data_IF_930350566520
#
_entry.id   IF_930350566520
#
_cell.length_a   1.000
_cell.length_b   1.000
_cell.length_c   1.000
_cell.angle_alpha   90.00
_cell.angle_beta   90.00
_cell.angle_gamma   90.00
#
_symmetry.space_group_name_H-M   'P 1'
#
loop_
_entity.id
_entity.type
_entity.pdbx_description
1 polymer ?
#
# COMPACT_ATOMS: atom_id res chain seq x y z
N UNK A 1 -11.50 -0.81 -13.63
CA UNK A 1 -11.77 -0.72 -14.59
C UNK A 1 -11.70 -2.40 -15.41
N UNK A 2 -12.10 -2.45 -16.25
CA UNK A 2 -12.67 -4.00 -16.52
C UNK A 2 -11.01 -4.50 -16.92
N UNK A 3 -11.08 -5.75 -16.72
CA UNK A 3 -9.78 -6.25 -16.83
C UNK A 3 -8.29 -6.09 -16.23
N UNK A 4 -8.25 -5.41 -14.87
CA UNK A 4 -7.37 -5.35 -14.34
C UNK A 4 -7.21 -6.24 -13.51
N UNK A 5 -5.51 -6.45 -13.11
CA UNK A 5 -5.39 -7.64 -12.50
C UNK A 5 -5.00 -6.98 -11.00
N UNK A 6 -6.43 -7.27 -10.23
CA UNK A 6 -6.12 -6.85 -8.44
C UNK A 6 -6.01 -8.31 -7.77
N UNK A 7 -4.99 -8.11 -6.66
CA UNK A 7 -4.68 -8.46 -5.89
C UNK A 7 -4.58 -8.38 -4.54
N UNK A 8 -4.17 -8.97 -3.51
CA UNK A 8 -4.32 -8.43 -2.02
C UNK A 8 -2.96 -8.60 -1.24
N UNK A 9 -2.63 -8.34 -0.34
CA UNK A 9 -1.34 -8.35 -0.28
C UNK A 9 -0.94 -8.15 1.09
N UNK A 10 -0.41 -9.04 1.96
CA UNK A 10 -0.25 -8.88 3.69
C UNK A 10 0.85 -8.68 3.68
N UNK A 11 1.44 -7.84 4.19
CA UNK A 11 2.91 -7.26 4.81
C UNK A 11 2.99 -6.39 5.88
N UNK A 12 4.53 -6.04 5.49
CA UNK A 12 4.80 -4.98 6.82
C UNK A 12 5.37 -3.90 5.89
N UNK A 13 4.87 -2.60 6.08
CA UNK A 13 6.19 -1.49 5.61
C UNK A 13 7.22 -2.04 5.49
N UNK A 14 8.33 -1.09 4.78
CA UNK A 14 9.50 -1.58 4.92
C UNK A 14 10.12 -0.26 5.70
N UNK A 15 9.03 1.09 5.20
CA UNK A 15 9.68 2.23 5.44
C UNK A 15 8.33 3.34 5.65
N UNK A 16 8.49 4.96 6.40
CA UNK A 16 7.56 5.31 6.19
C UNK A 16 7.01 5.68 4.97
N UNK A 17 5.93 6.04 4.42
CA UNK A 17 5.42 6.11 3.15
C UNK A 17 5.74 8.01 3.20
N UNK A 18 6.36 8.17 1.71
CA UNK A 18 7.04 9.10 0.80
C UNK A 18 5.71 9.84 0.52
N UNK A 19 4.91 10.86 1.24
CA UNK A 19 4.15 12.03 0.25
C UNK A 19 4.48 13.04 -0.30
N UNK A 20 4.51 12.94 -1.12
CA UNK A 20 4.76 14.44 -2.06
C UNK A 20 3.89 14.71 -3.13
N UNK A 21 3.89 16.22 -3.39
CA UNK A 21 3.11 16.51 -4.10
C UNK A 21 3.20 17.26 -5.90
N UNK A 22 2.46 16.62 -6.80
CA UNK A 22 3.15 16.55 -7.90
C UNK A 22 2.67 18.27 -8.44
N UNK A 23 3.40 18.85 -9.64
CA UNK A 23 3.73 19.99 -10.17
C UNK A 23 2.21 20.46 -10.14
N UNK A 24 0.83 19.78 -10.57
CA UNK A 24 -0.31 20.39 -10.41
C UNK A 24 -1.05 20.07 -8.92
N UNK A 25 -0.44 19.89 -8.30
CA UNK A 25 -0.82 20.00 -6.88
C UNK A 25 -1.42 18.59 -5.79
N UNK A 26 -1.49 17.52 -6.74
CA UNK A 26 -1.82 16.39 -6.26
C UNK A 26 -0.72 15.82 -5.26
N UNK A 27 -1.77 15.26 -4.69
CA UNK A 27 -0.85 14.72 -3.42
C UNK A 27 -0.23 13.15 -3.76
N UNK A 28 0.30 12.79 -3.71
CA UNK A 28 0.58 11.05 -4.04
C UNK A 28 1.62 10.60 -3.03
N UNK A 29 1.41 9.41 -2.63
CA UNK A 29 2.18 8.45 -1.46
C UNK A 29 2.65 7.47 -1.68
N UNK A 30 3.86 7.23 -2.08
CA UNK A 30 4.86 5.66 -2.27
C UNK A 30 4.86 5.35 -1.10
N UNK A 31 4.69 3.76 -1.29
CA UNK A 31 5.71 2.84 0.39
C UNK A 31 5.57 1.35 -0.19
N UNK A 32 6.19 0.47 0.67
CA UNK A 32 6.50 -0.19 -0.66
C UNK A 32 6.29 -1.23 1.12
N UNK A 33 5.43 -2.71 0.65
CA UNK A 33 4.93 -3.82 1.38
C UNK A 33 6.27 -4.64 1.01
N UNK A 34 6.64 -5.33 2.42
CA UNK A 34 7.65 -6.33 2.01
C UNK A 34 6.33 -7.77 2.88
N UNK A 35 6.28 -8.95 1.88
CA UNK A 35 5.69 -9.94 2.07
C UNK A 35 6.33 -11.07 1.84
N UNK A 36 6.83 -11.48 3.32
CA UNK A 36 7.26 -12.90 3.09
C UNK A 36 6.85 -14.61 3.06
N UNK A 37 6.72 -15.45 2.55
CA UNK A 37 6.15 -16.14 2.33
C UNK A 37 6.60 -17.60 2.99
N UNK A 38 6.25 -18.08 4.38
CA UNK A 38 6.70 -19.10 5.20
C UNK A 38 6.38 -20.41 4.54
N UNK A 39 7.36 -21.46 5.11
CA UNK A 39 7.33 -22.81 4.42
C UNK A 39 7.41 -23.90 5.84
N UNK A 40 6.38 -24.51 6.05
CA UNK A 40 6.90 -25.73 6.56
C UNK A 40 8.20 -26.76 5.98
N UNK A 41 9.04 -26.45 7.00
CA UNK A 41 9.97 -27.71 6.53
C UNK A 41 10.38 -29.01 7.07
N UNK A 42 9.64 -30.34 6.23
CA UNK A 42 9.47 -31.33 6.77
C UNK A 42 10.71 -32.32 7.01
N UNK A 43 11.90 -32.05 6.62
CA UNK A 43 12.79 -32.47 6.79
C UNK A 43 13.86 -32.00 8.50
N UNK A 44 13.38 -30.48 8.93
CA UNK A 44 14.33 -29.90 10.17
C UNK A 44 12.45 -29.87 10.80
N UNK A 45 11.33 -29.96 10.62
CA UNK A 45 10.34 -29.81 11.32
C UNK A 45 10.03 -28.02 11.50
N UNK A 46 10.45 -27.53 11.02
CA UNK A 46 10.62 -26.14 11.40
C UNK A 46 9.95 -25.11 10.11
N UNK A 47 9.52 -23.59 10.64
CA UNK A 47 9.21 -22.73 9.86
C UNK A 47 10.40 -22.00 8.77
N UNK A 48 10.55 -22.47 7.78
CA UNK A 48 11.53 -21.27 6.95
C UNK A 48 10.67 -20.03 6.11
N UNK A 49 11.52 -18.61 6.27
CA UNK A 49 11.11 -17.74 5.09
C UNK A 49 11.41 -18.00 3.61
N UNK A 50 10.31 -18.03 3.07
CA UNK A 50 11.04 -18.03 1.63
C UNK A 50 11.58 -16.69 0.75
N UNK A 51 11.52 -16.34 0.07
CA UNK A 51 11.83 -15.12 -0.58
C UNK A 51 10.91 -13.84 -0.57
N UNK A 52 11.44 -12.90 0.05
CA UNK A 52 10.42 -12.11 0.31
C UNK A 52 10.42 -11.02 -0.97
N UNK A 53 8.96 -10.88 -1.03
CA UNK A 53 8.11 -9.62 -2.34
C UNK A 53 8.10 -9.06 -1.87
N UNK A 54 9.06 -7.88 -2.53
CA UNK A 54 8.67 -6.12 -2.18
C UNK A 54 7.97 -5.60 -3.39
N UNK A 55 6.91 -4.94 -2.67
CA UNK A 55 5.61 -4.49 -3.89
C UNK A 55 5.68 -3.02 -3.60
N UNK A 56 5.62 -2.28 -4.42
CA UNK A 56 5.97 -0.82 -4.43
C UNK A 56 4.17 -0.97 -4.27
N UNK A 57 3.76 0.49 -3.61
CA UNK A 57 2.45 0.72 -4.21
C UNK A 57 2.26 2.25 -3.80
N UNK A 58 1.09 2.58 -4.27
CA UNK A 58 0.69 4.49 -4.65
C UNK A 58 -0.35 4.36 -4.52
N UNK A 59 -0.64 5.63 -4.05
CA UNK A 59 -2.11 6.18 -3.90
C UNK A 59 -2.18 8.03 -4.15
N UNK A 60 -3.59 8.14 -4.18
CA UNK A 60 -2.96 9.88 -4.84
C UNK A 60 -4.18 10.36 -3.80
N UNK A 61 -4.11 11.35 -3.67
CA UNK A 61 -5.30 12.79 -3.19
C UNK A 61 -5.55 12.81 -1.42
N UNK A 62 -6.59 12.74 -1.44
CA UNK A 62 -7.00 12.52 0.50
C UNK A 62 -6.37 11.42 0.98
N UNK A 63 -6.67 10.19 0.12
CA UNK A 63 -6.45 9.12 0.54
C UNK A 63 -5.01 8.68 0.60
N UNK A 64 -3.81 9.56 -0.01
CA UNK A 64 -2.69 9.66 0.12
C UNK A 64 -2.12 10.48 1.20
N UNK A 65 -2.69 11.54 1.54
CA UNK A 65 -2.15 11.85 3.11
C UNK A 65 -2.89 10.97 4.24
N UNK A 66 -4.04 10.46 4.60
CA UNK A 66 -4.55 9.64 5.23
C UNK A 66 -3.32 8.40 4.89
N UNK A 67 -2.96 7.69 4.80
CA UNK A 67 -2.25 7.02 4.26
C UNK A 67 -0.32 7.47 5.14
N UNK A 68 -0.44 8.52 4.83
CA UNK A 68 1.07 8.95 4.95
C UNK A 68 0.70 9.49 6.56
N UNK A 69 -0.27 10.15 7.18
CA UNK A 69 -0.46 10.08 8.56
C UNK A 69 -0.58 8.81 9.30
N UNK A 70 -1.29 8.13 8.53
CA UNK A 70 -1.90 6.69 9.51
C UNK A 70 -0.76 5.56 9.77
N UNK A 71 0.61 5.11 8.85
CA UNK A 71 0.92 4.01 8.39
C UNK A 71 2.49 4.68 8.83
N UNK A 72 3.32 3.71 9.65
CA UNK A 72 4.86 4.01 9.69
C UNK A 72 5.30 2.84 9.09
N UNK A 73 6.94 2.74 9.27
CA UNK A 73 7.75 1.54 9.25
C UNK A 73 7.29 0.78 10.05
N UNK A 74 7.31 -0.73 9.54
CA UNK A 74 6.51 -1.86 10.32
C UNK A 74 5.89 -2.26 10.86
N UNK A 75 4.67 -1.23 10.50
CA UNK A 75 3.23 -1.23 10.11
C UNK A 75 2.91 -2.54 9.36
N UNK A 76 2.40 -3.48 9.92
CA UNK A 76 1.63 -4.59 9.11
C UNK A 76 0.08 -4.28 8.51
N UNK A 77 0.06 -4.52 7.34
CA UNK A 77 -0.97 -4.13 6.84
C UNK A 77 -1.60 -4.73 5.60
N UNK A 78 -3.04 -4.75 5.33
CA UNK A 78 -3.65 -5.10 4.20
C UNK A 78 -3.51 -4.30 3.16
N UNK A 79 -3.34 -4.87 1.70
CA UNK A 79 -3.49 -3.82 0.60
C UNK A 79 -3.73 -4.62 -0.52
N UNK A 80 -4.51 -3.97 -1.40
CA UNK A 80 -5.48 -4.41 -2.24
C UNK A 80 -5.70 -3.29 -3.66
N UNK A 81 -5.23 -4.20 -4.40
CA UNK A 81 -5.18 -2.81 -5.55
C UNK A 81 -5.59 -3.85 -6.97
N UNK A 82 -4.66 -2.90 -7.79
CA UNK A 82 -4.66 -3.44 -9.40
C UNK A 82 -2.80 -3.09 -9.85
N UNK A 83 -2.18 -3.98 -10.20
CA UNK A 83 -1.35 -4.17 -10.45
C UNK A 83 -0.87 -3.71 -12.01
N UNK A 84 0.05 -3.29 -12.02
CA UNK A 84 0.13 -1.91 -13.68
C UNK A 84 1.68 -2.31 -13.87
N UNK A 85 1.60 -2.03 -15.14
CA UNK A 85 3.35 -2.10 -15.28
C UNK A 85 3.35 -1.05 -16.25
N UNK A 86 4.70 -0.88 -15.78
CA UNK A 86 5.10 0.86 -16.72
C UNK A 86 6.93 0.31 -16.85
N UNK A 87 7.10 1.13 -18.32
CA UNK A 87 8.25 1.24 -18.49
C UNK A 87 9.22 2.32 -18.55
N UNK A 88 10.43 2.92 -18.32
CA UNK A 88 10.91 3.71 -18.55
C UNK A 88 12.47 3.50 -18.64
N UNK A 89 12.93 4.59 -19.34
CA UNK A 89 14.67 4.43 -19.68
C UNK A 89 15.37 5.16 -18.35
N UNK A 90 16.45 4.78 -17.97
CA UNK A 90 16.86 5.87 -17.04
C UNK A 90 17.89 7.15 -17.04
N UNK A 91 17.96 7.75 -16.00
CA UNK A 91 18.43 8.93 -16.64
C UNK A 91 20.00 8.68 -17.19
N UNK A 92 20.43 7.64 -17.17
CA UNK A 92 22.29 7.92 -17.48
C UNK A 92 22.19 6.95 -18.97
N UNK A 93 21.00 6.70 -19.46
CA UNK A 93 21.49 6.38 -20.48
C UNK A 93 21.03 5.00 -20.85
N UNK A 94 20.63 4.00 -19.75
CA UNK A 94 20.95 2.53 -19.92
C UNK A 94 20.07 2.11 -20.43
N UNK A 95 19.55 0.88 -20.67
CA UNK A 95 18.94 0.10 -21.22
C UNK A 95 17.21 0.39 -20.31
N UNK A 96 16.24 0.30 -21.30
CA UNK A 96 14.74 0.62 -20.72
C UNK A 96 14.60 -0.28 -19.64
N UNK A 97 13.53 -0.02 -18.97
CA UNK A 97 13.50 -0.75 -17.51
C UNK A 97 11.95 -1.30 -17.29
N UNK A 98 11.96 -2.00 -16.23
CA UNK A 98 10.32 -2.38 -16.36
C UNK A 98 9.61 -2.92 -15.18
N UNK A 99 8.93 -2.03 -14.58
CA UNK A 99 8.70 -2.07 -13.30
C UNK A 99 7.32 -2.23 -13.28
N UNK A 100 6.47 -2.92 -11.96
CA UNK A 100 5.21 -3.64 -12.05
C UNK A 100 5.10 -2.98 -10.38
N UNK A 101 3.56 -2.46 -10.16
CA UNK A 101 3.35 -1.44 -8.96
C UNK A 101 2.38 -1.85 -8.83
N UNK A 102 1.56 -1.48 -7.93
CA UNK A 102 0.31 -1.40 -7.07
C UNK A 102 -0.27 0.18 -7.09
N UNK A 103 -1.02 -0.04 -7.79
CA UNK A 103 -2.08 0.73 -7.66
C UNK A 103 -3.10 0.72 -6.78
N UNK A 104 -3.00 1.16 -5.09
CA UNK A 104 -4.00 0.97 -3.90
C UNK A 104 -5.41 1.24 -4.33
N UNK A 105 -6.10 0.33 -4.12
CA UNK A 105 -7.88 0.91 -3.82
C UNK A 105 -8.28 0.45 -2.64
N UNK A 106 -7.46 -0.23 -1.83
CA UNK A 106 -7.74 -0.22 -0.25
C UNK A 106 -6.57 -0.81 0.45
N UNK A 107 -5.84 0.15 1.81
CA UNK A 107 -5.19 -0.37 2.49
C UNK A 107 -5.50 0.18 3.72
N UNK A 108 -5.35 -1.12 4.50
CA UNK A 108 -5.67 -0.17 6.17
C UNK A 108 -4.43 -1.58 6.90
N UNK A 109 -4.00 -0.84 8.49
CA UNK A 109 -3.32 -1.74 9.50
C UNK A 109 -4.07 -2.72 9.14
N UNK A 110 -3.32 -4.14 9.63
CA UNK A 110 -3.79 -5.50 9.88
C UNK A 110 -4.00 -5.46 11.84
N UNK A 111 -5.19 -5.94 12.11
CA UNK A 111 -5.41 -5.91 13.56
C UNK A 111 -4.58 -7.28 14.41
N UNK A 112 -4.40 -8.30 13.99
CA UNK A 112 -3.62 -9.17 14.09
C UNK A 112 -2.80 -9.13 15.47
N UNK A 113 -1.33 -8.14 15.09
CA UNK A 113 -0.81 -7.97 16.52
C UNK A 113 -0.87 -6.54 16.69
N UNK A 114 -1.84 -5.50 16.44
CA UNK A 114 -1.87 -4.16 16.81
C UNK A 114 -3.48 -4.21 17.12
N UNK A 115 -3.42 -2.85 17.69
CA UNK A 115 -4.15 -1.79 17.83
C UNK A 115 -4.70 -0.76 17.18
N UNK A 116 -5.89 -0.12 16.24
CA UNK A 116 -5.75 1.14 15.71
C UNK A 116 -7.21 1.94 16.34
N UNK A 117 -6.41 3.05 16.26
CA UNK A 117 -7.49 4.16 16.65
C UNK A 117 -8.00 4.76 16.00
N UNK A 118 -9.64 4.86 14.82
CA UNK A 118 -9.54 5.35 13.67
C UNK A 118 -10.75 6.71 14.31
N UNK A 119 -9.66 7.67 13.12
CA UNK A 119 -10.03 9.07 13.24
C UNK A 119 -11.00 9.22 11.89
N UNK A 120 -12.05 9.46 12.08
CA UNK A 120 -13.02 9.67 11.01
C UNK A 120 -12.90 10.98 9.74
N UNK A 121 -12.54 10.89 8.84
CA UNK A 121 -12.18 12.27 7.90
C UNK A 121 -13.28 12.62 7.06
N UNK A 122 -13.26 13.84 7.13
CA UNK A 122 -14.99 14.07 6.26
C UNK A 122 -14.73 14.22 5.06
N UNK A 123 -15.76 13.56 5.01
CA UNK A 123 -16.16 13.48 3.19
C UNK A 123 -15.81 14.78 2.50
N UNK A 124 -14.97 14.61 1.21
CA UNK A 124 -15.20 15.77 0.63
C UNK A 124 -15.87 16.31 -0.28
N UNK A 125 -16.35 17.71 -0.21
CA UNK A 125 -17.31 17.81 -1.45
C UNK A 125 -18.88 17.29 -0.70
N UNK A 126 -19.48 17.02 -0.15
CA UNK A 126 -20.58 17.06 0.01
C UNK A 126 -21.07 16.61 0.89
N UNK A 127 -20.85 16.13 1.49
CA UNK A 127 -20.88 16.14 2.35
C UNK A 127 -21.88 15.85 3.40
N UNK A 128 -22.65 16.25 3.30
CA UNK A 128 -24.06 16.48 3.86
C UNK A 128 -24.67 15.21 4.54
N UNK A 129 -23.37 13.83 4.80
CA UNK A 129 -23.71 12.68 5.16
C UNK A 129 -23.99 12.94 6.81
N UNK A 130 -25.15 12.40 6.95
CA UNK A 130 -25.81 12.43 8.02
C UNK A 130 -25.19 11.71 8.52
N UNK A 131 -26.26 11.20 8.79
CA UNK A 131 -25.89 10.38 9.99
C UNK A 131 -24.93 9.57 10.52
N UNK A 132 -25.64 9.19 10.55
CA UNK A 132 -24.49 8.37 10.73
C UNK A 132 -23.67 8.05 11.72
N UNK A 133 -23.46 8.36 11.67
CA UNK A 133 -22.28 8.53 12.21
C UNK A 133 -21.65 7.75 12.70
N UNK A 134 -21.79 7.50 13.14
CA UNK A 134 -20.67 6.61 14.13
C UNK A 134 -20.80 5.51 13.96
N UNK A 135 -20.69 5.18 13.37
CA UNK A 135 -20.18 4.13 13.25
C UNK A 135 -19.51 3.93 13.20
N UNK A 136 -18.70 3.68 14.24
CA UNK A 136 -17.48 3.62 13.56
C UNK A 136 -16.85 3.36 13.25
#
# INVERSE_FOLDING_TARGET
MANDTVITVIGNLTGDPNLRYTTSGAAVVDFTVASTPRTFDRNSNQWKDGDTLFLRCSAWREYAENIAESLTKGTRVIVQGRLVQRSYTPRDGGEQRTVVELQVDEVGPALRYAKAQITRTPRQGGGNFSGGGNSG
#
